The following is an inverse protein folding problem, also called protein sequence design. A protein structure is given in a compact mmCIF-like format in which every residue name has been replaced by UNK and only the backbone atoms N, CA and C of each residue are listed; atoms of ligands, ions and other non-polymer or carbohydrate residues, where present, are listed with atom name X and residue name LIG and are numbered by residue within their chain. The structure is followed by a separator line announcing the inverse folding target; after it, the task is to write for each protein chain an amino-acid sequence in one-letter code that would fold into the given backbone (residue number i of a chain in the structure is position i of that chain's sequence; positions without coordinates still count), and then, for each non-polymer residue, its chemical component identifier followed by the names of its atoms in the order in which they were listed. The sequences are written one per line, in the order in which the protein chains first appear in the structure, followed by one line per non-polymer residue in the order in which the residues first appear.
data_IF_573915738693
#
_entry.id   IF_573915738693
#
_cell.length_a   1.000
_cell.length_b   1.000
_cell.length_c   1.000
_cell.angle_alpha   90.00
_cell.angle_beta   90.00
_cell.angle_gamma   90.00
#
_symmetry.space_group_name_H-M   'P 1'
#
loop_
_entity.id
_entity.type
_entity.pdbx_description
1 polymer ?
#
# COMPACT_ATOMS: atom_id res chain seq x y z
N UNK A 1 -2.09 3.69 15.46
CA UNK A 1 -1.32 2.07 15.93
C UNK A 1 -0.47 1.74 15.19
N UNK A 2 0.45 0.99 15.54
CA UNK A 2 1.74 0.51 14.29
C UNK A 2 1.65 -1.18 14.51
N UNK A 3 1.16 -1.68 13.05
CA UNK A 3 1.85 -2.75 12.99
C UNK A 3 2.20 -2.64 11.36
N UNK A 4 3.10 -1.88 11.15
CA UNK A 4 3.89 -2.32 9.73
C UNK A 4 3.76 -4.02 8.80
N UNK A 5 3.56 -4.37 7.84
CA UNK A 5 3.05 -5.34 6.86
C UNK A 5 4.67 -5.89 6.40
N UNK A 6 5.32 -6.26 6.84
CA UNK A 6 6.38 -6.81 6.07
C UNK A 6 7.06 -8.53 6.49
N UNK A 7 7.73 -9.41 5.77
CA UNK A 7 8.17 -10.59 5.84
C UNK A 7 7.02 -11.83 6.07
N UNK A 8 6.38 -12.44 5.40
CA UNK A 8 6.87 -13.56 4.97
C UNK A 8 5.92 -14.60 5.95
N UNK A 9 5.42 -14.28 7.70
CA UNK A 9 4.83 -15.30 7.98
C UNK A 9 3.11 -14.59 8.75
N UNK A 10 2.24 -15.43 7.98
CA UNK A 10 0.79 -15.46 7.87
C UNK A 10 0.13 -15.58 9.97
N UNK A 11 1.52 -15.33 10.28
CA UNK A 11 0.81 -16.01 11.61
C UNK A 11 0.67 -15.05 12.99
N UNK A 12 0.17 -13.83 12.78
CA UNK A 12 0.56 -12.38 13.81
C UNK A 12 -0.52 -11.15 13.37
N UNK A 13 -1.31 -11.90 12.80
CA UNK A 13 -2.76 -11.32 12.64
C UNK A 13 -3.49 -11.00 14.17
N UNK A 14 -3.15 -10.11 14.39
CA UNK A 14 -4.43 -8.85 15.25
C UNK A 14 -4.88 -9.68 16.83
N UNK A 15 -4.19 -9.74 17.73
CA UNK A 15 -4.82 -10.09 19.13
C UNK A 15 -6.28 -9.41 19.32
N UNK A 16 -7.29 -8.51 18.16
CA UNK A 16 -8.22 -8.04 18.38
C UNK A 16 -9.05 -8.53 18.15
N UNK A 17 -8.90 -9.34 17.37
CA UNK A 17 -9.74 -11.01 16.41
C UNK A 17 -10.46 -12.09 18.24
N UNK A 18 -9.66 -11.81 18.93
CA UNK A 18 -10.01 -12.93 20.03
C UNK A 18 -11.19 -12.39 21.08
N UNK A 19 -11.83 -11.06 20.99
CA UNK A 19 -12.94 -10.56 21.90
C UNK A 19 -13.71 -9.72 20.82
N UNK A 20 -13.87 -9.96 19.38
CA UNK A 20 -14.91 -9.77 19.00
C UNK A 20 -16.39 -10.65 19.26
N UNK A 21 -17.20 -9.57 19.64
CA UNK A 21 -18.75 -10.03 20.07
C UNK A 21 -19.50 -11.31 19.05
N UNK A 22 -19.42 -12.42 19.41
CA UNK A 22 -20.37 -12.98 18.22
C UNK A 22 -21.53 -12.84 17.96
N UNK A 23 -22.62 -12.57 18.86
CA UNK A 23 -23.66 -12.21 18.59
C UNK A 23 -24.12 -10.97 17.67
N UNK A 24 -23.21 -9.73 18.29
CA UNK A 24 -22.65 -8.39 17.31
C UNK A 24 -22.60 -8.70 15.95
N UNK A 25 -21.69 -9.19 15.87
CA UNK A 25 -20.95 -9.71 14.31
C UNK A 25 -22.54 -10.37 13.50
N UNK A 26 -22.66 -11.25 14.21
CA UNK A 26 -24.12 -11.80 13.69
C UNK A 26 -25.14 -11.27 12.96
N UNK A 27 -25.24 -10.18 14.14
CA UNK A 27 -26.45 -9.44 13.81
C UNK A 27 -25.86 -8.18 12.81
N UNK A 28 -24.83 -7.58 12.81
CA UNK A 28 -24.40 -7.26 11.64
C UNK A 28 -24.34 -7.48 10.29
N UNK A 29 -23.93 -8.69 10.05
CA UNK A 29 -23.36 -9.69 8.83
C UNK A 29 -24.90 -9.61 8.13
N UNK A 30 -26.45 -9.86 9.32
CA UNK A 30 -27.55 -10.07 8.76
C UNK A 30 -27.59 -10.54 7.23
N UNK A 31 -27.17 -12.08 7.61
CA UNK A 31 -27.01 -12.97 6.42
C UNK A 31 -28.04 -13.77 6.55
N UNK A 32 -28.49 -14.95 5.14
CA UNK A 32 -29.49 -16.03 5.22
C UNK A 32 -28.90 -17.03 6.18
N UNK A 33 -29.80 -18.20 6.38
CA UNK A 33 -29.93 -18.77 7.75
C UNK A 33 -29.00 -19.77 7.74
N UNK A 34 -28.53 -20.43 6.59
CA UNK A 34 -27.09 -21.14 6.46
C UNK A 34 -26.44 -20.55 6.71
N UNK A 35 -25.65 -19.47 6.18
CA UNK A 35 -24.69 -18.64 5.80
C UNK A 35 -24.20 -18.58 7.33
N UNK A 36 -25.17 -17.91 7.99
CA UNK A 36 -25.18 -17.17 9.30
C UNK A 36 -24.81 -18.52 10.33
N UNK A 37 -25.22 -19.79 10.08
CA UNK A 37 -24.88 -20.89 10.90
C UNK A 37 -23.90 -21.40 10.68
N UNK A 38 -23.04 -21.46 9.06
CA UNK A 38 -21.69 -21.92 9.09
C UNK A 38 -20.57 -20.73 9.65
N UNK A 39 -21.31 -19.68 9.59
CA UNK A 39 -20.23 -18.40 10.28
C UNK A 39 -20.06 -18.79 11.83
N UNK A 40 -21.33 -18.99 12.11
CA UNK A 40 -21.33 -19.61 14.05
C UNK A 40 -20.94 -20.68 14.23
N UNK A 41 -20.44 -21.39 13.05
CA UNK A 41 -19.37 -22.78 13.25
C UNK A 41 -17.96 -22.13 13.55
N UNK A 42 -17.81 -21.19 12.64
CA UNK A 42 -16.62 -20.97 11.88
C UNK A 42 -15.91 -20.32 13.82
N UNK A 43 -17.03 -19.38 14.27
CA UNK A 43 -16.31 -18.48 15.47
C UNK A 43 -16.32 -19.32 16.53
N UNK A 44 -16.98 -20.47 16.60
CA UNK A 44 -17.04 -21.62 17.98
C UNK A 44 -16.39 -22.70 17.56
N UNK A 45 -15.87 -23.01 16.48
CA UNK A 45 -14.15 -23.83 16.17
C UNK A 45 -13.44 -23.20 17.01
N UNK A 46 -12.72 -23.90 18.23
CA UNK A 46 -12.15 -23.90 18.92
C UNK A 46 -10.50 -23.84 18.52
N UNK A 47 -9.80 -23.27 19.24
CA UNK A 47 -8.32 -23.42 18.69
C UNK A 47 -7.49 -24.52 19.34
N UNK A 48 -6.93 -24.98 18.17
CA UNK A 48 -5.58 -26.36 18.96
C UNK A 48 -4.60 -25.87 18.88
N UNK A 49 -3.78 -25.39 19.85
CA UNK A 49 -2.42 -25.13 20.12
C UNK A 49 -1.66 -25.63 20.68
N UNK A 50 -0.39 -26.27 20.05
CA UNK A 50 1.10 -26.48 21.01
C UNK A 50 0.29 -28.05 21.49
N UNK A 51 -0.98 -29.04 21.03
CA UNK A 51 -1.63 -30.44 21.30
C UNK A 51 -2.76 -30.15 22.53
N UNK A 52 -2.56 -29.12 22.42
CA UNK A 52 -3.96 -28.02 23.88
C UNK A 52 -5.24 -28.25 23.27
N UNK A 53 -6.11 -28.68 22.85
CA UNK A 53 -7.83 -28.37 22.82
C UNK A 53 -8.16 -26.97 23.48
N UNK A 54 -8.79 -26.12 22.72
CA UNK A 54 -9.21 -24.43 23.56
C UNK A 54 -10.64 -24.36 23.57
N UNK A 55 -11.71 -24.41 23.93
CA UNK A 55 -12.92 -23.76 23.26
C UNK A 55 -12.82 -22.41 23.05
N UNK A 56 -13.40 -21.61 22.30
CA UNK A 56 -13.15 -19.80 21.87
C UNK A 56 -14.86 -19.47 21.68
N UNK A 57 -15.03 -19.30 23.05
CA UNK A 57 -16.01 -18.58 23.53
C UNK A 57 -16.67 -17.32 22.93
N UNK A 58 -15.00 -16.86 22.49
CA UNK A 58 -14.90 -15.25 21.64
C UNK A 58 -13.84 -15.33 20.64
N UNK A 59 -13.88 -14.36 19.59
CA UNK A 59 -12.97 -14.14 18.60
C UNK A 59 -13.11 -15.53 17.39
N UNK A 60 -12.45 -14.80 16.31
CA UNK A 60 -12.02 -15.61 15.32
C UNK A 60 -10.84 -16.72 15.29
N UNK A 61 -11.01 -18.08 14.46
CA UNK A 61 -9.80 -18.52 14.87
C UNK A 61 -8.58 -17.67 13.67
N UNK A 62 -7.42 -17.84 14.51
CA UNK A 62 -6.27 -16.73 13.78
C UNK A 62 -5.95 -18.05 12.45
N UNK A 63 -5.87 -17.02 11.36
CA UNK A 63 -5.05 -17.86 10.28
C UNK A 63 -6.45 -18.09 9.29
N UNK A 64 -7.55 -18.12 9.78
CA UNK A 64 -9.22 -18.85 8.51
C UNK A 64 -8.68 -17.80 7.56
N UNK A 65 -8.44 -17.95 6.32
CA UNK A 65 -9.29 -16.95 4.84
C UNK A 65 -10.30 -15.53 5.54
N UNK A 66 -11.15 -16.25 6.08
CA UNK A 66 -12.37 -15.57 6.33
C UNK A 66 -12.46 -14.51 7.56
N UNK A 67 -10.86 -14.81 8.06
CA UNK A 67 -11.14 -13.83 9.59
C UNK A 67 -10.80 -12.13 9.00
N UNK A 68 -10.31 -11.43 8.12
CA UNK A 68 -10.02 -10.52 7.90
C UNK A 68 -10.88 -9.90 6.90
N UNK A 69 -11.90 -10.58 6.76
CA UNK A 69 -13.41 -10.23 6.36
C UNK A 69 -14.13 -9.66 6.94
N UNK A 70 -14.27 -10.53 8.17
CA UNK A 70 -14.73 -10.50 9.33
C UNK A 70 -14.51 -9.59 10.35
N UNK A 71 -13.58 -8.92 10.54
CA UNK A 71 -13.35 -8.14 11.69
C UNK A 71 -13.55 -6.58 10.09
N UNK A 72 -13.57 -6.63 9.03
CA UNK A 72 -13.86 -5.63 8.35
C UNK A 72 -14.93 -5.14 8.47
N UNK A 73 -16.04 -6.40 8.66
CA UNK A 73 -17.56 -6.05 8.68
C UNK A 73 -17.54 -5.40 10.22
N UNK A 74 -17.16 -6.08 11.48
CA UNK A 74 -17.45 -6.00 12.72
C UNK A 74 -16.61 -4.32 12.46
N UNK A 75 -15.90 -3.87 12.19
CA UNK A 75 -15.30 -2.36 12.39
C UNK A 75 -15.90 -1.34 11.02
N UNK A 76 -17.20 -1.94 10.39
CA UNK A 76 -17.85 -1.08 9.49
C UNK A 76 -18.85 -0.18 10.18
N UNK A 77 -18.74 0.54 9.93
CA UNK A 77 -19.97 2.04 10.44
C UNK A 77 -18.95 2.82 11.24
N UNK A 78 -18.13 2.64 11.54
CA UNK A 78 -17.19 3.33 12.49
C UNK A 78 -17.18 4.78 12.04
N UNK A 79 -17.02 5.16 10.38
CA UNK A 79 -16.52 6.48 10.06
C UNK A 79 -17.85 7.45 10.18
N UNK A 80 -19.37 6.50 9.97
CA UNK A 80 -20.19 6.99 9.60
C UNK A 80 -21.16 7.86 11.78
N UNK A 81 -20.56 6.89 12.37
CA UNK A 81 -20.90 7.34 13.65
C UNK A 81 -19.77 8.18 14.16
N UNK A 82 -18.78 8.49 13.69
CA UNK A 82 -17.47 9.61 13.82
C UNK A 82 -18.41 10.64 12.72
N UNK A 83 -18.61 10.82 11.67
CA UNK A 83 -19.63 11.19 11.05
C UNK A 83 -20.54 12.60 11.12
N UNK A 84 -21.49 11.55 12.37
CA UNK A 84 -22.57 12.48 13.21
C UNK A 84 -22.34 13.01 14.08
N UNK A 85 -20.58 13.22 14.38
CA UNK A 85 -20.58 14.18 15.68
C UNK A 85 -20.02 15.36 14.61
N UNK A 86 -19.25 15.41 13.44
CA UNK A 86 -19.05 16.30 12.62
C UNK A 86 -20.34 17.16 12.42
N UNK A 87 -21.53 16.61 11.80
CA UNK A 87 -22.93 16.57 11.83
C UNK A 87 -23.70 17.85 12.45
N UNK A 88 -23.69 17.16 13.85
CA UNK A 88 -23.79 18.10 15.26
C UNK A 88 -22.94 19.48 15.62
N UNK A 89 -21.37 19.62 14.87
CA UNK A 89 -20.95 20.75 14.90
C UNK A 89 -21.69 22.19 14.53
N UNK A 90 -21.44 23.11 15.55
CA UNK A 90 -21.75 24.54 14.88
C UNK A 90 -21.23 25.00 13.21
N UNK A 91 -22.03 25.52 12.87
CA UNK A 91 -21.88 25.47 11.45
C UNK A 91 -22.32 24.94 9.96
N UNK A 92 -22.02 25.25 8.75
CA UNK A 92 -22.03 24.23 7.76
C UNK A 92 -21.61 22.55 7.79
N UNK A 93 -22.81 22.15 7.79
CA UNK A 93 -22.49 20.38 7.97
C UNK A 93 -21.42 20.00 6.72
N UNK A 94 -21.70 20.52 5.75
CA UNK A 94 -20.57 19.96 4.80
C UNK A 94 -18.71 20.21 5.35
N UNK A 95 -18.78 21.63 5.98
CA UNK A 95 -17.39 22.25 5.84
C UNK A 95 -17.17 21.09 7.18
N UNK A 96 -17.40 20.81 8.26
CA UNK A 96 -17.49 20.05 9.26
C UNK A 96 -17.34 18.84 8.58
N UNK A 97 -18.06 17.65 8.07
CA UNK A 97 -17.98 17.10 7.45
C UNK A 97 -16.26 16.58 6.58
N UNK A 98 -16.26 17.82 6.03
CA UNK A 98 -14.39 17.83 5.29
C UNK A 98 -13.46 18.35 6.33
N UNK A 99 -13.74 18.62 7.51
CA UNK A 99 -12.90 19.08 8.08
C UNK A 99 -12.46 17.81 8.83
N UNK A 100 -12.94 16.87 9.18
CA UNK A 100 -13.14 15.64 10.54
C UNK A 100 -13.12 14.49 8.97
N UNK A 101 -11.35 13.41 9.39
CA UNK A 101 -10.90 12.97 8.59
C UNK A 101 -10.51 11.32 9.60
N UNK A 102 -11.38 10.37 8.69
CA UNK A 102 -11.06 9.59 9.16
C UNK A 102 -10.44 8.53 8.15
N UNK A 103 -9.72 7.71 8.72
CA UNK A 103 -8.61 6.79 8.01
C UNK A 103 -8.15 5.31 8.99
N UNK A 104 -8.72 4.63 8.35
CA UNK A 104 -8.73 2.81 8.94
C UNK A 104 -8.03 1.96 8.04
N UNK A 105 -7.05 1.32 8.09
CA UNK A 105 -6.43 0.60 7.76
C UNK A 105 -6.48 -0.97 8.83
N UNK A 106 -6.99 -1.84 8.28
CA UNK A 106 -7.46 -3.14 9.24
C UNK A 106 -8.37 -3.13 10.71
N UNK A 107 -7.42 -3.16 11.83
CA UNK A 107 -7.82 -2.56 13.39
C UNK A 107 -7.08 -0.97 13.84
N UNK A 108 -5.73 -0.43 12.74
CA UNK A 108 -5.24 0.86 12.99
C UNK A 108 -6.35 1.73 12.46
N UNK A 109 -6.36 2.79 13.21
CA UNK A 109 -7.29 4.15 12.61
C UNK A 109 -6.56 5.29 12.93
N UNK A 110 -6.58 6.18 12.42
CA UNK A 110 -6.75 8.26 12.76
C UNK A 110 -7.60 9.04 12.40
N UNK A 111 -7.85 9.65 13.89
CA UNK A 111 -8.80 11.03 13.52
C UNK A 111 -8.20 12.04 12.75
N UNK A 112 -7.98 12.94 11.94
CA UNK A 112 -7.52 14.10 12.01
C UNK A 112 -8.71 15.38 12.23
N UNK A 113 -8.23 16.29 12.95
CA UNK A 113 -9.51 16.94 13.13
C UNK A 113 -8.82 18.33 13.77
N UNK A 114 -9.04 19.78 13.51
CA UNK A 114 -8.18 20.89 13.70
C UNK A 114 -8.24 21.27 15.36
N UNK A 115 -9.61 21.01 16.11
CA UNK A 115 -9.76 21.30 17.43
C UNK A 115 -9.70 19.62 18.14
N UNK A 116 -8.77 19.78 19.31
CA UNK A 116 -8.76 19.13 20.20
C UNK A 116 -10.04 18.35 20.92
N UNK A 117 -11.06 19.08 21.26
CA UNK A 117 -12.40 19.00 21.67
C UNK A 117 -13.28 17.99 21.02
N UNK A 118 -12.79 18.15 19.61
CA UNK A 118 -13.43 17.31 19.10
C UNK A 118 -12.93 16.24 18.65
N UNK A 119 -12.00 16.02 18.76
CA UNK A 119 -10.93 14.44 19.37
C UNK A 119 -11.87 13.67 19.99
N UNK A 120 -11.64 14.66 21.64
CA UNK A 120 -12.18 13.94 22.62
C UNK A 120 -13.40 13.54 22.50
N UNK A 121 -14.65 14.29 22.28
CA UNK A 121 -15.71 13.72 22.02
C UNK A 121 -15.32 12.36 20.95
N UNK A 122 -14.84 12.21 19.90
CA UNK A 122 -14.31 10.89 18.71
C UNK A 122 -13.84 9.72 19.79
N UNK A 123 -12.87 10.28 20.75
CA UNK A 123 -12.33 9.29 21.31
C UNK A 123 -13.60 8.70 21.98
N UNK A 124 -14.08 9.80 23.00
CA UNK A 124 -15.50 9.05 23.53
C UNK A 124 -17.24 8.37 22.76
N UNK A 125 -16.73 8.55 21.66
CA UNK A 125 -17.56 7.72 20.92
C UNK A 125 -17.65 6.63 20.40
N UNK A 126 -16.02 6.45 19.71
CA UNK A 126 -15.47 5.48 19.37
C UNK A 126 -15.47 3.97 20.08
N UNK A 127 -14.78 4.87 22.00
CA UNK A 127 -14.84 3.94 22.46
C UNK A 127 -16.24 2.78 23.06
N UNK A 128 -17.74 4.35 22.89
CA UNK A 128 -18.97 2.87 23.18
C UNK A 128 -19.22 2.89 22.19
N UNK A 129 -18.96 2.54 20.86
CA UNK A 129 -19.39 1.96 19.40
C UNK A 129 -18.28 0.83 19.69
N UNK A 130 -16.92 0.97 19.81
CA UNK A 130 -16.25 -0.31 19.82
C UNK A 130 -16.82 -1.36 21.81
N UNK A 131 -16.89 -0.93 22.45
CA UNK A 131 -18.02 -1.78 23.84
C UNK A 131 -19.18 -2.55 22.75
N UNK A 132 -19.88 -2.13 22.29
CA UNK A 132 -20.92 -2.59 21.55
C UNK A 132 -20.58 -3.71 20.42
N UNK A 133 -19.27 -3.89 20.22
CA UNK A 133 -18.73 -4.72 19.60
C UNK A 133 -17.64 -5.80 20.45
N UNK A 134 -17.93 -5.80 21.80
CA UNK A 134 -16.91 -5.96 22.42
C UNK A 134 -15.52 -5.82 22.57
N UNK A 135 -15.06 -4.86 21.83
CA UNK A 135 -13.88 -4.38 21.46
C UNK A 135 -13.61 -3.10 22.19
N UNK A 136 -11.96 -2.82 22.93
CA UNK A 136 -11.63 -1.77 23.67
C UNK A 136 -10.75 -1.36 23.25
N UNK A 137 -10.36 -0.21 23.09
CA UNK A 137 -9.50 0.95 22.86
C UNK A 137 -7.97 0.86 23.79
N UNK A 138 -6.63 -0.20 23.01
CA UNK A 138 -5.76 -0.38 24.11
C UNK A 138 -5.01 1.37 24.49
N UNK A 139 -5.18 1.48 25.73
CA UNK A 139 -4.51 2.75 26.15
C UNK A 139 -3.24 3.32 25.74
N UNK A 140 -2.30 2.08 25.77
CA UNK A 140 -0.77 2.13 25.71
C UNK A 140 -0.32 2.57 24.53
N UNK A 141 -1.48 2.35 23.21
CA UNK A 141 -1.83 2.70 21.73
C UNK A 141 -2.17 3.82 21.23
N UNK A 142 -3.02 3.96 22.40
CA UNK A 142 -4.01 5.67 21.89
C UNK A 142 -3.43 6.97 21.98
N UNK A 143 -3.07 7.82 21.37
CA UNK A 143 -2.51 8.98 22.18
C UNK A 143 -3.04 10.17 21.06
N UNK A 144 -3.42 11.34 21.63
CA UNK A 144 -3.74 12.20 21.06
C UNK A 144 -2.15 13.35 20.57
N UNK A 145 -1.85 13.54 18.99
CA UNK A 145 -0.91 14.42 18.97
C UNK A 145 -0.99 15.44 18.15
N UNK A 146 0.13 16.30 18.03
CA UNK A 146 -0.53 17.35 17.07
C UNK A 146 0.64 17.28 15.95
N UNK A 147 0.23 17.45 14.52
CA UNK A 147 0.60 17.46 13.38
C UNK A 147 1.81 18.45 13.00
N UNK A 148 1.38 19.92 13.82
CA UNK A 148 1.60 20.98 13.34
C UNK A 148 2.40 21.35 14.65
N UNK A 149 4.11 22.28 14.85
CA UNK A 149 4.76 22.97 16.16
C UNK A 149 3.82 24.03 16.57
N UNK A 150 3.22 24.20 17.53
CA UNK A 150 2.88 25.32 17.99
C UNK A 150 3.66 26.03 18.93
N UNK A 151 3.66 27.45 18.55
CA UNK A 151 4.75 28.20 19.89
C UNK A 151 5.25 27.46 20.88
N UNK A 152 3.85 26.75 21.48
CA UNK A 152 4.41 26.51 23.04
C UNK A 152 4.43 25.05 23.25
N UNK A 153 4.52 24.31 22.32
CA UNK A 153 5.13 22.58 21.90
C UNK A 153 5.91 22.55 21.49
N UNK A 154 7.08 22.58 21.81
CA UNK A 154 8.58 22.06 21.62
C UNK A 154 8.60 20.88 21.65
N UNK A 155 8.83 20.11 20.15
CA UNK A 155 8.77 19.00 19.51
C UNK A 155 7.91 17.95 19.07
N UNK A 156 6.91 18.95 18.11
CA UNK A 156 5.75 17.99 18.02
C UNK A 156 6.39 17.14 16.62
N UNK A 157 6.55 15.62 17.15
CA UNK A 157 6.89 14.50 16.28
C UNK A 157 6.22 13.78 15.28
N UNK A 158 4.97 14.86 15.14
CA UNK A 158 3.77 14.02 14.17
C UNK A 158 3.40 12.76 14.67
N UNK A 159 2.69 11.87 13.88
CA UNK A 159 2.52 10.85 14.04
C UNK A 159 2.63 9.79 13.18
N UNK A 160 2.54 8.35 13.69
CA UNK A 160 3.54 7.12 13.02
C UNK A 160 2.02 6.36 12.66
N UNK A 161 1.73 6.07 11.69
CA UNK A 161 1.03 5.64 10.85
C UNK A 161 1.32 4.27 10.06
N UNK A 162 0.78 3.51 9.87
CA UNK A 162 1.32 1.97 8.95
C UNK A 162 3.12 2.17 8.91
N UNK A 163 3.92 2.31 10.01
CA UNK A 163 5.30 3.24 9.79
C UNK A 163 5.41 4.73 8.74
N UNK A 164 4.31 5.25 8.32
CA UNK A 164 4.76 6.44 7.93
C UNK A 164 4.35 7.29 8.93
N UNK A 165 5.62 8.12 9.04
CA UNK A 165 5.61 9.33 10.01
C UNK A 165 4.87 9.93 9.35
N UNK A 166 3.87 10.87 9.61
CA UNK A 166 2.95 12.14 9.30
C UNK A 166 3.51 13.35 9.98
N UNK A 167 4.06 14.45 9.58
CA UNK A 167 4.27 15.75 10.16
C UNK A 167 4.36 17.11 9.14
N UNK A 168 3.75 18.63 9.71
CA UNK A 168 3.54 19.20 9.37
C UNK A 168 4.63 20.08 9.79
N UNK A 169 5.21 21.13 8.60
CA UNK A 169 6.55 22.18 9.34
C UNK A 169 5.62 23.71 8.61
N UNK A 170 5.96 24.50 10.09
CA UNK A 170 6.24 25.75 9.44
C UNK A 170 6.49 26.44 8.67
N UNK A 171 6.23 27.13 7.21
CA UNK A 171 7.15 26.75 6.64
C UNK A 171 6.72 28.79 5.79
N UNK A 172 7.31 29.67 5.26
CA UNK A 172 7.43 30.68 4.73
C UNK A 172 6.19 30.86 3.30
N UNK A 173 5.96 31.70 3.12
CA UNK A 173 4.80 32.36 1.86
C UNK A 173 4.93 31.26 1.13
N UNK A 174 6.26 31.29 0.26
CA UNK A 174 6.86 30.82 -0.83
C UNK A 174 6.57 29.34 -0.87
N UNK A 175 6.71 28.61 0.06
CA UNK A 175 6.83 26.83 0.35
C UNK A 175 5.49 26.36 0.88
N UNK A 176 4.74 26.96 1.47
CA UNK A 176 3.07 26.74 1.60
C UNK A 176 1.95 26.24 0.85
N UNK A 177 1.79 24.77 1.28
CA UNK A 177 0.64 25.01 0.29
C UNK A 177 -0.28 25.62 0.02
N UNK A 178 -1.45 25.47 -1.47
CA UNK A 178 -2.77 26.37 -1.17
C UNK A 178 -3.61 26.04 -1.55
N UNK A 179 -4.80 25.88 -0.80
CA UNK A 179 -6.02 25.46 -0.73
C UNK A 179 -6.83 26.91 -0.88
N UNK A 180 -8.10 26.60 -2.02
CA UNK A 180 -8.49 27.31 -2.84
C UNK A 180 -8.10 28.59 -2.27
N UNK A 181 -7.09 29.04 -2.85
CA UNK A 181 -6.34 30.57 -2.94
C UNK A 181 -5.83 30.76 -1.68
N UNK A 182 -5.95 30.26 -0.56
CA UNK A 182 -5.58 30.69 0.72
C UNK A 182 -4.27 29.81 1.12
N UNK A 183 -3.40 30.69 1.78
CA UNK A 183 -2.09 29.77 2.15
C UNK A 183 -2.13 29.09 3.31
N UNK A 184 -2.20 27.67 3.75
CA UNK A 184 -1.76 27.09 4.78
C UNK A 184 -1.04 27.72 6.08
N UNK A 185 0.20 28.13 5.47
CA UNK A 185 1.43 28.52 6.43
C UNK A 185 2.07 27.02 7.13
N UNK A 186 1.89 26.17 6.43
CA UNK A 186 2.63 25.04 6.72
C UNK A 186 2.38 23.93 5.58
N UNK A 187 3.64 23.12 5.39
CA UNK A 187 4.18 21.73 4.41
C UNK A 187 3.91 20.47 5.36
N UNK A 188 2.99 19.58 4.81
CA UNK A 188 3.13 18.23 5.17
C UNK A 188 4.04 17.24 4.72
N UNK A 189 4.75 16.71 5.38
CA UNK A 189 5.91 16.11 5.28
C UNK A 189 5.66 14.31 5.50
N UNK A 190 5.37 13.29 4.61
CA UNK A 190 5.47 11.99 5.01
C UNK A 190 6.36 11.23 4.58
N UNK A 191 6.95 10.83 5.83
CA UNK A 191 8.38 10.08 5.64
C UNK A 191 8.56 8.86 6.43
N UNK A 192 8.88 7.71 5.73
CA UNK A 192 9.48 6.33 6.56
C UNK A 192 9.58 6.63 8.16
N UNK A 193 9.10 6.01 9.03
CA UNK A 193 9.14 6.39 10.48
C UNK A 193 10.72 5.93 10.90
N UNK A 194 10.78 6.37 11.80
CA UNK A 194 12.63 6.44 12.38
C UNK A 194 12.69 4.83 12.69
N UNK A 195 11.44 3.94 13.38
CA UNK A 195 11.11 2.50 13.44
C UNK A 195 11.44 1.50 12.68
N UNK A 196 10.73 2.20 11.31
CA UNK A 196 10.58 1.31 10.22
C UNK A 196 11.89 1.11 9.62
N UNK A 197 12.84 2.59 9.41
CA UNK A 197 14.02 2.87 9.12
C UNK A 197 14.96 1.91 9.84
N UNK A 198 15.29 1.58 10.93
CA UNK A 198 16.05 1.07 12.51
C UNK A 198 15.82 -0.75 12.06
N UNK A 199 14.71 -1.05 12.06
CA UNK A 199 14.36 -2.69 11.87
C UNK A 199 14.66 -2.63 10.20
N UNK A 200 14.49 -2.12 9.41
CA UNK A 200 15.14 -2.19 8.06
C UNK A 200 16.35 -2.66 8.20
N UNK A 201 16.82 -1.48 8.42
CA UNK A 201 18.58 -1.49 8.58
C UNK A 201 19.32 -2.84 9.49
N UNK A 202 18.67 -3.14 10.73
CA UNK A 202 19.14 -4.32 11.56
C UNK A 202 18.89 -5.25 10.66
N UNK A 203 17.96 -5.42 9.91
CA UNK A 203 17.29 -6.67 8.91
C UNK A 203 18.61 -7.02 7.79
N UNK A 204 19.05 -5.95 7.26
CA UNK A 204 19.74 -5.92 6.62
C UNK A 204 21.34 -6.17 6.69
N UNK A 205 22.01 -5.53 8.14
CA UNK A 205 22.72 -6.03 9.19
C UNK A 205 23.12 -7.51 9.23
N UNK A 206 21.38 -7.66 9.93
CA UNK A 206 21.44 -9.55 10.12
C UNK A 206 21.90 -10.45 9.00
N UNK A 207 21.44 -9.94 7.50
CA UNK A 207 21.87 -11.20 6.84
C UNK A 207 23.26 -10.98 6.39
N UNK A 208 23.85 -9.24 6.39
CA UNK A 208 25.31 -9.13 6.36
C UNK A 208 25.80 -9.80 6.97
N UNK A 209 25.73 -9.84 8.55
CA UNK A 209 26.51 -10.18 9.39
C UNK A 209 26.44 -11.93 9.36
N UNK A 210 25.32 -12.66 9.07
CA UNK A 210 25.28 -14.82 8.66
C UNK A 210 25.70 -14.77 7.52
N UNK A 211 26.51 -13.40 6.69
CA UNK A 211 26.99 -14.00 5.38
C UNK A 211 28.55 -13.63 5.29
N UNK A 212 28.71 -13.77 6.12
CA UNK A 212 29.95 -13.24 6.59
C UNK A 212 31.14 -14.24 5.45
N UNK A 213 30.86 -15.36 5.81
CA UNK A 213 31.72 -16.46 4.52
C UNK A 213 30.90 -15.97 3.61
N UNK A 214 30.26 -16.24 2.79
CA UNK A 214 29.15 -16.43 1.83
C UNK A 214 29.46 -15.68 0.50
N UNK A 215 29.68 -16.09 -0.18
CA UNK A 215 29.95 -15.93 -1.59
C UNK A 215 29.35 -14.28 -1.83
N UNK A 216 30.03 -13.08 -2.42
CA UNK A 216 29.26 -11.75 -2.99
C UNK A 216 28.10 -12.39 -3.57
N UNK A 217 28.27 -12.98 -4.34
CA UNK A 217 26.72 -13.15 -5.33
C UNK A 217 25.67 -13.59 -4.48
N UNK A 218 25.83 -14.85 -3.84
CA UNK A 218 24.53 -15.28 -2.80
C UNK A 218 24.69 -13.91 -1.62
N UNK A 219 25.39 -12.99 -1.08
CA UNK A 219 24.81 -11.95 -0.51
C UNK A 219 23.89 -10.54 -1.72
N UNK A 220 24.00 -10.98 -2.60
CA UNK A 220 23.43 -9.63 -3.18
C UNK A 220 22.39 -10.60 -3.32
N UNK A 221 22.07 -11.44 -4.07
CA UNK A 221 20.56 -12.22 -4.32
C UNK A 221 20.16 -12.45 -3.15
N UNK A 222 20.79 -12.49 -1.63
CA UNK A 222 19.31 -12.33 -0.35
C UNK A 222 19.21 -10.59 -0.15
N UNK A 223 20.12 -9.77 -0.37
CA UNK A 223 19.82 -8.43 0.10
C UNK A 223 18.57 -7.69 -1.30
N UNK A 224 19.09 -7.82 -2.25
CA UNK A 224 18.10 -7.50 -3.31
C UNK A 224 16.66 -7.56 -3.23
N UNK A 225 16.12 -8.48 -3.11
CA UNK A 225 14.44 -8.78 -2.44
C UNK A 225 14.29 -7.90 -1.62
N UNK A 226 14.29 -7.71 -0.57
CA UNK A 226 14.68 -6.92 0.93
C UNK A 226 14.53 -5.70 0.37
N UNK A 227 15.80 -5.26 -0.21
CA UNK A 227 15.77 -3.93 -0.81
C UNK A 227 14.95 -3.24 -1.57
N UNK A 228 14.33 -3.97 -2.42
CA UNK A 228 13.60 -3.83 -3.62
C UNK A 228 12.26 -3.86 -2.75
N UNK A 229 11.66 -5.07 -1.82
CA UNK A 229 10.07 -4.76 -1.18
C UNK A 229 10.72 -3.41 -0.43
N UNK A 230 11.36 -2.91 0.62
CA UNK A 230 10.98 -1.76 1.40
C UNK A 230 11.16 -0.80 0.52
N UNK A 231 12.38 -0.30 -0.52
CA UNK A 231 12.20 0.86 -1.08
C UNK A 231 11.11 0.89 -1.73
N UNK A 232 10.05 0.11 -2.77
CA UNK A 232 8.93 -0.11 -3.52
C UNK A 232 7.57 0.46 -2.33
N UNK A 233 7.85 -0.24 -1.15
CA UNK A 233 6.74 0.27 -0.20
C UNK A 233 6.75 2.11 0.31
N UNK A 234 7.89 2.32 0.33
CA UNK A 234 8.05 3.83 0.39
C UNK A 234 8.21 4.56 -0.90
N UNK A 235 8.23 4.23 -1.78
CA UNK A 235 8.69 4.82 -3.16
C UNK A 235 7.29 6.04 -2.96
N UNK A 236 6.36 5.86 -2.31
CA UNK A 236 5.01 6.97 -2.53
C UNK A 236 4.98 8.32 -1.25
N UNK A 237 5.94 8.12 -1.14
CA UNK A 237 6.25 9.67 -0.10
C UNK A 237 7.69 10.23 0.11
N UNK A 238 7.88 11.47 0.64
CA UNK A 238 8.96 11.64 0.88
C UNK A 238 10.50 10.98 1.18
N UNK A 239 11.03 10.19 0.71
CA UNK A 239 11.67 8.88 1.32
C UNK A 239 13.22 8.95 0.31
N UNK A 240 13.40 10.15 -0.73
CA UNK A 240 14.73 10.00 -1.34
C UNK A 240 15.89 9.94 -0.72
N UNK A 241 15.83 10.98 0.29
CA UNK A 241 16.67 11.60 1.79
C UNK A 241 17.49 10.25 2.48
N UNK A 242 16.25 9.92 2.84
CA UNK A 242 16.51 8.46 3.70
C UNK A 242 16.75 7.30 3.22
N UNK A 243 16.25 7.27 1.46
CA UNK A 243 17.11 6.16 1.13
C UNK A 243 18.65 6.49 0.49
N UNK A 244 18.87 7.80 0.43
CA UNK A 244 20.39 7.76 0.42
C UNK A 244 21.36 7.45 1.77
N UNK A 245 20.62 8.00 2.67
CA UNK A 245 21.49 7.62 4.05
C UNK A 245 21.49 6.27 4.32
N UNK A 246 19.98 5.39 4.05
CA UNK A 246 20.65 4.10 4.56
C UNK A 246 21.42 3.22 3.33
N UNK A 247 21.47 3.62 1.61
CA UNK A 247 22.33 3.29 0.89
C UNK A 247 23.69 3.87 1.89
N UNK A 248 24.21 4.96 2.65
CA UNK A 248 25.42 5.16 2.65
C UNK A 248 25.72 4.21 3.90
N UNK A 249 24.53 3.63 4.63
CA UNK A 249 24.66 2.99 5.49
C UNK A 249 25.28 1.54 5.63
N UNK A 250 24.51 0.78 4.57
CA UNK A 250 24.65 -0.38 3.70
C UNK A 250 25.76 -0.48 3.11
N UNK A 251 26.14 0.53 2.55
CA UNK A 251 27.61 0.58 2.13
C UNK A 251 28.89 0.71 2.65
N UNK A 252 28.71 0.93 4.06
CA UNK A 252 29.66 1.01 5.17
C UNK A 252 29.75 0.02 6.09
N UNK A 253 28.76 -0.57 6.10
CA UNK A 253 28.46 -2.12 6.82
C UNK A 253 29.31 -3.34 5.76
N UNK A 254 29.00 -2.50 4.23
CA UNK A 254 29.89 -3.71 3.36
C UNK A 254 31.06 -4.07 3.27
N UNK A 255 31.59 -2.35 3.21
CA UNK A 255 33.15 -2.33 3.72
C UNK A 255 33.87 -2.91 4.78
N UNK A 256 32.96 -2.85 5.77
CA UNK A 256 33.14 -3.79 6.93
C UNK A 256 33.37 -5.61 6.60
N UNK A 257 32.64 -5.79 5.89
CA UNK A 257 32.05 -7.22 5.23
C UNK A 257 32.97 -7.35 4.74
N UNK A 258 33.64 -6.73 3.35
CA UNK A 258 34.74 -7.32 2.81
C UNK A 258 35.88 -6.79 2.83
N UNK A 259 36.62 -6.19 4.12
CA UNK A 259 37.66 -6.37 4.68
C UNK A 259 37.82 -7.26 5.67
N UNK A 260 37.11 -8.33 6.14
CA UNK A 260 36.90 -8.91 7.47
C UNK A 260 37.25 -10.17 6.54
N UNK A 261 36.89 -10.33 5.21
CA UNK A 261 37.15 -11.41 4.52
C UNK A 261 38.59 -11.27 3.47
N UNK A 262 39.46 -10.61 4.05
CA UNK A 262 40.89 -10.01 3.52
C UNK A 262 41.79 -9.52 4.33
N UNK A 263 41.85 -9.76 5.61
CA UNK A 263 42.27 -8.95 6.76
C UNK A 263 43.54 -8.41 6.35
N UNK A 264 44.61 -9.55 4.96
CA UNK A 264 45.84 -8.98 4.94
C UNK A 264 45.94 -7.72 3.42
N UNK A 265 44.64 -7.59 3.10
CA UNK A 265 45.03 -6.79 1.53
C UNK A 265 44.64 -5.49 2.04
N UNK A 266 45.04 -4.52 1.08
CA UNK A 266 45.38 -2.87 1.28
C UNK A 266 43.68 -2.63 1.21
N UNK A 267 43.43 -1.64 1.38
CA UNK A 267 41.59 -0.92 1.42
C UNK A 267 41.56 -0.78 -0.01
N UNK A 268 42.61 -0.53 -0.85
CA UNK A 268 42.51 -0.24 -2.22
C UNK A 268 42.06 -1.53 -2.93
N UNK A 269 42.71 -2.35 -2.89
CA UNK A 269 42.76 -3.89 -3.41
C UNK A 269 40.93 -4.00 -3.24
N UNK A 270 40.67 -4.43 -1.63
CA UNK A 270 39.57 -4.71 -1.84
C UNK A 270 38.07 -3.80 -2.01
N UNK A 271 38.46 -2.19 -2.06
CA UNK A 271 37.77 -1.60 -3.32
C UNK A 271 37.62 -1.79 -4.23
N UNK A 272 38.47 -2.14 -4.75
CA UNK A 272 38.65 -2.43 -6.53
C UNK A 272 37.49 -3.48 -6.58
N UNK A 273 38.26 -4.46 -5.61
CA UNK A 273 37.53 -6.32 -6.04
C UNK A 273 36.36 -6.27 -5.84
N UNK A 274 35.18 -5.41 -5.25
CA UNK A 274 34.02 -5.86 -4.49
C UNK A 274 33.02 -4.68 -5.16
N UNK A 275 34.29 -3.40 -5.68
CA UNK A 275 32.78 -2.39 -6.15
C UNK A 275 33.34 -2.23 -7.32
N UNK A 276 32.08 -2.19 -8.45
CA UNK A 276 32.79 -1.82 -10.02
C UNK A 276 32.49 -0.77 -10.46
N UNK A 277 32.79 0.31 -11.75
CA UNK A 277 31.91 1.11 -11.94
C UNK A 277 31.11 0.70 -12.88
N UNK A 278 29.83 1.31 -12.79
CA UNK A 278 28.88 0.45 -13.83
C UNK A 278 27.28 1.75 -13.98
N UNK A 279 27.48 2.06 -15.29
CA UNK A 279 26.82 3.24 -15.50
C UNK A 279 26.84 4.80 -14.89
N UNK A 280 28.40 4.96 -15.16
CA UNK A 280 28.55 6.20 -14.46
C UNK A 280 28.89 6.16 -12.94
N UNK A 281 28.14 4.97 -12.13
CA UNK A 281 28.47 4.98 -10.53
C UNK A 281 29.48 4.22 -10.68
N UNK A 282 30.84 4.58 -9.92
CA UNK A 282 31.88 4.09 -9.39
C UNK A 282 32.36 3.04 -8.24
N UNK A 283 31.13 3.35 -7.26
CA UNK A 283 31.00 2.40 -6.12
C UNK A 283 29.49 1.57 -6.28
N UNK A 284 29.21 0.64 -7.11
CA UNK A 284 28.48 -0.51 -7.03
C UNK A 284 28.79 -2.05 -6.70
N UNK A 285 28.58 -2.26 -5.41
CA UNK A 285 28.69 -3.64 -5.22
C UNK A 285 28.18 -4.49 -6.23
N UNK A 286 29.13 -5.18 -6.83
CA UNK A 286 28.81 -6.30 -8.16
C UNK A 286 29.43 -7.14 -8.16
N UNK A 287 28.94 -8.53 -8.35
CA UNK A 287 29.40 -9.41 -8.27
C UNK A 287 30.22 -10.03 -10.10
N UNK A 288 31.37 -10.62 -10.47
CA UNK A 288 31.87 -10.78 -11.48
C UNK A 288 32.47 -11.88 -11.59
N UNK A 289 31.77 -12.61 -12.56
CA UNK A 289 31.91 -13.90 -13.20
C UNK A 289 32.79 -13.78 -14.19
N UNK A 290 34.20 -14.29 -14.67
CA UNK A 290 34.57 -14.39 -16.13
C UNK A 290 35.25 -13.12 -16.61
N UNK A 291 35.04 -11.98 -16.06
CA UNK A 291 35.08 -10.76 -16.48
C UNK A 291 33.81 -9.96 -16.63
N UNK A 292 32.78 -10.60 -16.50
CA UNK A 292 31.05 -10.41 -16.69
C UNK A 292 30.63 -9.77 -15.03
N UNK A 293 29.59 -9.40 -15.20
CA UNK A 293 29.46 -8.56 -13.95
C UNK A 293 27.92 -9.63 -14.25
N UNK A 294 27.79 -10.85 -13.06
CA UNK A 294 26.63 -11.61 -12.51
C UNK A 294 25.69 -11.00 -11.76
N UNK A 295 25.37 -10.01 -10.93
CA UNK A 295 24.76 -9.58 -9.98
C UNK A 295 25.21 -8.31 -9.57
N UNK A 296 24.27 -7.28 -9.05
CA UNK A 296 24.55 -6.43 -8.63
C UNK A 296 23.33 -5.67 -7.53
N UNK A 297 24.15 -5.14 -6.62
CA UNK A 297 23.35 -4.68 -5.64
C UNK A 297 22.38 -3.72 -5.89
N UNK A 298 20.81 -3.92 -5.51
CA UNK A 298 19.75 -2.52 -6.06
C UNK A 298 20.46 -1.48 -4.65
N UNK A 299 20.15 -0.63 -5.11
CA UNK A 299 20.66 0.84 -4.56
C UNK A 299 19.55 1.56 -4.11
N UNK A 300 18.49 1.63 -3.02
CA UNK A 300 17.46 2.61 -2.29
C UNK A 300 17.81 3.71 -3.34
N UNK A 301 18.41 4.51 -3.38
CA UNK A 301 17.94 5.34 -3.69
C UNK A 301 17.39 5.57 -5.40
N UNK A 302 18.04 4.18 -6.25
CA UNK A 302 17.59 4.36 -7.84
C UNK A 302 16.46 3.89 -7.91
N UNK A 303 15.46 3.86 -6.42
CA UNK A 303 13.91 3.94 -6.99
C UNK A 303 13.11 4.84 -7.05
N UNK A 304 12.29 4.81 -8.14
CA UNK A 304 11.84 6.16 -8.28
C UNK A 304 10.63 6.76 -7.29
N UNK A 305 10.45 7.78 -7.48
CA UNK A 305 9.34 8.39 -6.14
C UNK A 305 7.98 8.68 -6.98
N UNK A 306 7.48 7.62 -6.56
CA UNK A 306 5.99 7.61 -7.79
C UNK A 306 4.33 8.53 -6.51
N UNK A 307 3.68 9.27 -6.63
CA UNK A 307 2.71 9.86 -5.94
C UNK A 307 1.27 9.10 -6.28
N UNK A 308 0.87 8.61 -5.25
CA UNK A 308 -0.26 8.11 -5.01
C UNK A 308 -1.11 8.66 -5.40
N UNK A 309 -2.08 8.68 -6.33
CA UNK A 309 -3.16 9.68 -6.76
C UNK A 309 -4.49 9.27 -5.91
N UNK A 310 -5.49 9.99 -5.00
CA UNK A 310 -6.64 9.45 -4.22
C UNK A 310 -7.50 8.60 -5.23
N UNK A 311 -8.51 8.08 -4.80
CA UNK A 311 -9.64 7.30 -5.28
C UNK A 311 -10.80 8.21 -5.14
N UNK A 312 -11.23 8.39 -6.26
CA UNK A 312 -12.11 9.47 -6.08
C UNK A 312 -13.65 9.05 -5.03
N UNK A 313 -14.19 9.85 -4.31
CA UNK A 313 -15.55 9.23 -3.69
C UNK A 313 -15.64 7.68 -3.24
N UNK A 314 -16.80 7.05 -3.13
CA UNK A 314 -16.55 5.78 -2.86
C UNK A 314 -16.77 4.90 -4.24
N UNK A 315 -15.51 5.46 -5.11
CA UNK A 315 -15.37 4.71 -6.41
C UNK A 315 -14.72 3.01 -5.73
N UNK A 316 -14.99 1.53 -6.37
CA UNK A 316 -14.59 0.58 -6.18
C UNK A 316 -14.12 -0.24 -7.28
N UNK A 317 -13.05 -0.84 -7.29
CA UNK A 317 -12.98 -2.17 -8.77
C UNK A 317 -13.94 -2.55 -9.46
N UNK A 318 -15.39 -2.62 -8.78
CA UNK A 318 -16.36 -3.50 -8.99
C UNK A 318 -17.63 -2.58 -9.06
N UNK A 319 -17.63 -0.89 -9.05
CA UNK A 319 -18.88 -0.47 -9.14
C UNK A 319 -18.87 -0.05 -10.54
N UNK A 320 -18.52 -0.95 -11.23
CA UNK A 320 -18.94 -0.72 -13.02
C UNK A 320 -18.30 0.39 -13.78
N UNK A 321 -17.56 1.50 -13.26
CA UNK A 321 -16.94 2.10 -13.75
C UNK A 321 -15.45 1.64 -14.34
N UNK A 322 -15.77 1.04 -15.24
CA UNK A 322 -14.31 0.49 -15.75
C UNK A 322 -13.19 1.63 -16.50
N UNK A 323 -14.01 2.52 -17.25
CA UNK A 323 -12.89 4.08 -17.53
C UNK A 323 -12.25 4.60 -16.53
N UNK A 324 -12.98 4.78 -15.25
CA UNK A 324 -11.77 5.47 -14.06
C UNK A 324 -10.62 4.89 -13.82
N UNK A 325 -10.66 3.05 -13.42
CA UNK A 325 -10.44 2.01 -13.26
C UNK A 325 -9.64 1.69 -14.24
N UNK A 326 -9.29 1.98 -15.65
CA UNK A 326 -8.75 1.31 -16.48
C UNK A 326 -7.53 2.84 -16.73
N UNK A 327 -8.21 4.09 -16.70
CA UNK A 327 -7.25 5.21 -17.08
C UNK A 327 -6.26 5.14 -15.41
N UNK A 328 -6.63 4.94 -14.55
CA UNK A 328 -6.50 4.84 -12.68
C UNK A 328 -5.40 3.59 -13.24
N UNK A 329 -4.89 2.41 -13.23
CA UNK A 329 -4.19 1.30 -12.86
C UNK A 329 -3.69 1.10 -14.21
N UNK A 330 -4.34 0.97 -15.36
CA UNK A 330 -3.52 0.60 -16.74
C UNK A 330 -3.62 -1.47 -17.22
N UNK A 331 -4.19 -1.69 -15.54
CA UNK A 331 -4.16 -3.04 -15.18
C UNK A 331 -5.68 -3.14 -14.51
N UNK A 332 -6.77 -3.56 -15.11
CA UNK A 332 -7.67 -3.95 -14.35
C UNK A 332 -7.44 -5.32 -14.07
N UNK A 333 -7.82 -6.25 -12.85
CA UNK A 333 -7.78 -7.22 -12.60
C UNK A 333 -9.07 -8.12 -12.78
N UNK A 334 -10.20 -7.14 -13.75
CA UNK A 334 -11.09 -8.15 -13.86
C UNK A 334 -11.01 -8.13 -15.86
N UNK A 335 -9.86 -7.71 -16.59
CA UNK A 335 -10.08 -7.26 -17.85
C UNK A 335 -8.19 -7.61 -18.15
N UNK A 336 -8.15 -8.28 -19.30
CA UNK A 336 -7.08 -8.56 -19.49
C UNK A 336 -6.17 -7.62 -19.89
N UNK A 337 -4.17 -7.70 -19.75
CA UNK A 337 -3.94 -6.19 -19.66
C UNK A 337 -3.97 -5.46 -20.91
N UNK A 338 -3.83 -6.68 -22.24
CA UNK A 338 -4.17 -6.28 -23.54
C UNK A 338 -5.30 -4.92 -23.80
N UNK A 339 -6.70 -5.84 -23.27
CA UNK A 339 -8.13 -5.13 -23.54
C UNK A 339 -7.86 -3.30 -22.48
N UNK A 340 -7.15 -3.62 -21.28
CA UNK A 340 -6.71 -2.39 -20.41
C UNK A 340 -5.66 -1.18 -21.38
N UNK A 341 -4.68 -2.11 -21.96
CA UNK A 341 -3.80 -1.21 -22.66
C UNK A 341 -4.78 -0.08 -23.51
N UNK A 342 -5.40 -1.02 -24.35
CA UNK A 342 -6.28 -0.11 -25.56
C UNK A 342 -7.56 0.55 -25.24
N UNK A 343 -7.73 0.19 -24.02
CA UNK A 343 -8.91 0.95 -23.38
C UNK A 343 -8.30 2.44 -23.06
N UNK A 344 -7.34 2.42 -21.91
CA UNK A 344 -6.35 3.67 -21.89
C UNK A 344 -6.43 4.17 -23.24
N UNK A 345 -5.59 3.76 -24.19
CA UNK A 345 -5.45 4.56 -25.76
C UNK A 345 -6.40 5.22 -25.94
N UNK A 346 -7.78 4.33 -26.29
CA UNK A 346 -8.59 4.89 -26.78
C UNK A 346 -9.64 6.30 -25.88
N UNK A 347 -9.19 6.27 -24.61
CA UNK A 347 -9.76 6.63 -23.56
C UNK A 347 -11.18 6.59 -23.12
N UNK A 348 -11.49 5.15 -23.09
CA UNK A 348 -12.35 4.37 -22.88
C UNK A 348 -13.22 4.04 -23.80
N UNK A 349 -13.03 4.61 -25.07
CA UNK A 349 -14.09 4.75 -26.41
C UNK A 349 -13.82 3.82 -27.23
N UNK A 350 -15.20 3.19 -28.09
CA UNK A 350 -15.28 2.67 -28.78
C UNK A 350 -14.50 3.11 -30.61
N UNK A 351 -13.84 2.54 -31.38
CA UNK A 351 -13.11 3.20 -31.99
C UNK A 351 -13.67 3.26 -33.59
N UNK A 352 -14.48 2.45 -33.60
CA UNK A 352 -15.59 2.59 -34.73
C UNK A 352 -17.03 3.54 -34.40
N UNK A 353 -17.89 3.32 -33.36
CA UNK A 353 -19.13 4.40 -32.99
C UNK A 353 -18.70 5.26 -32.32
N UNK A 354 -17.79 5.36 -31.74
CA UNK A 354 -16.86 6.80 -30.62
C UNK A 354 -17.63 6.41 -29.26
N UNK A 355 -18.73 5.79 -28.96
CA UNK A 355 -19.05 5.89 -28.00
C UNK A 355 -18.27 5.29 -27.10
N UNK A 356 -18.93 5.48 -25.54
CA UNK A 356 -17.94 4.80 -24.57
C UNK A 356 -18.15 3.27 -23.90
N UNK A 357 -17.48 2.44 -23.75
CA UNK A 357 -17.37 1.22 -22.96
C UNK A 357 -18.32 1.61 -21.92
N UNK A 358 -19.47 0.60 -21.12
CA UNK A 358 -20.25 0.35 -20.47
C UNK A 358 -19.68 -0.89 -19.53
N UNK A 359 -20.30 -1.21 -18.03
CA UNK A 359 -20.06 -2.50 -17.62
C UNK A 359 -20.36 -3.38 -17.84
N UNK A 360 -20.89 -3.70 -18.79
CA UNK A 360 -21.99 -5.04 -19.26
C UNK A 360 -21.42 -5.29 -21.08
N UNK A 361 -20.55 -3.87 -21.52
CA UNK A 361 -20.73 -4.21 -22.73
C UNK A 361 -19.55 -5.13 -23.07
N UNK A 362 -19.39 -5.89 -24.05
CA UNK A 362 -18.74 -7.46 -24.82
C UNK A 362 -18.05 -6.33 -25.62
N UNK A 363 -16.89 -6.06 -24.96
CA UNK A 363 -15.21 -5.65 -25.85
C UNK A 363 -14.50 -6.75 -26.67
N UNK A 364 -14.29 -6.82 -27.43
CA UNK A 364 -13.73 -7.51 -28.93
C UNK A 364 -12.20 -6.87 -29.08
N UNK A 365 -11.63 -7.65 -29.37
CA UNK A 365 -10.15 -7.07 -29.37
C UNK A 365 -9.46 -6.90 -31.09
N UNK A 366 -9.76 -5.75 -31.79
CA UNK A 366 -9.77 -5.86 -33.56
C UNK A 366 -8.08 -5.63 -33.94
N UNK A 367 -8.21 -6.16 -35.02
CA UNK A 367 -7.12 -4.64 -35.91
C UNK A 367 -7.50 -4.38 -37.37
N UNK A 368 -7.02 -3.14 -36.89
CA UNK A 368 -7.26 -1.84 -37.71
C UNK A 368 -7.18 -2.43 -39.46
N UNK A 369 -5.52 -3.04 -39.23
CA UNK A 369 -5.68 -3.67 -40.55
C UNK A 369 -5.73 -5.19 -40.44
N UNK A 370 -6.92 -5.92 -41.00
CA UNK A 370 -6.94 -7.30 -40.67
C UNK A 370 -5.57 -8.10 -41.10
N UNK A 371 -5.43 -9.62 -40.47
CA UNK A 371 -4.23 -10.13 -40.85
C UNK A 371 -4.31 -10.76 -41.60
N UNK A 372 -5.65 -11.05 -42.86
CA UNK A 372 -5.66 -11.89 -43.77
C UNK A 372 -5.24 -10.39 -45.03
N UNK A 373 -5.17 -9.07 -44.52
CA UNK A 373 -4.73 -8.25 -45.23
C UNK A 373 -3.11 -7.41 -44.84
N UNK A 374 -2.40 -8.46 -44.49
CA UNK A 374 -0.94 -8.35 -44.10
C UNK A 374 -0.54 -7.44 -42.88
N UNK A 375 -1.97 -7.64 -41.72
CA UNK A 375 -2.08 -6.87 -40.90
C UNK A 375 -1.36 -7.55 -39.75
N UNK A 376 -0.37 -6.92 -38.62
CA UNK A 376 0.48 -7.18 -37.76
C UNK A 376 -0.09 -6.98 -36.59
N UNK A 377 -0.08 -8.12 -35.73
CA UNK A 377 -0.27 -8.56 -33.99
C UNK A 377 0.41 -6.79 -33.62
N UNK A 378 0.54 -6.21 -33.89
CA UNK A 378 1.47 -5.20 -33.03
C UNK A 378 0.06 -4.05 -32.27
N UNK A 379 0.72 -3.37 -30.72
CA UNK A 379 -0.61 -2.54 -30.74
C UNK A 379 -0.91 -1.12 -31.63
N UNK A 380 0.17 -0.86 -31.98
CA UNK A 380 -0.48 -0.06 -33.12
C UNK A 380 -1.33 -0.23 -34.08
N UNK A 381 -1.98 -1.16 -34.65
CA UNK A 381 -2.49 -1.80 -35.00
C UNK A 381 -3.33 -2.80 -34.85
N UNK A 382 -3.87 -2.62 -33.45
CA UNK A 382 -5.15 -3.17 -32.49
C UNK A 382 -6.10 -2.02 -31.84
N UNK A 383 -7.17 -2.01 -32.18
CA UNK A 383 -8.41 -1.55 -31.62
C UNK A 383 -9.29 -2.22 -30.60
N UNK A 384 -10.29 -1.54 -29.92
CA UNK A 384 -11.14 -2.37 -28.99
C UNK A 384 -12.21 -1.40 -29.59
N UNK A 385 -13.22 -2.46 -29.83
CA UNK A 385 -14.66 -2.47 -30.25
C UNK A 385 -15.56 -2.62 -29.43
N UNK A 386 -16.91 -2.28 -29.87
CA UNK A 386 -18.11 -3.35 -29.09
C UNK A 386 -18.49 -4.75 -30.06
N UNK A 387 -18.92 -5.76 -29.16
CA UNK A 387 -19.42 -6.82 -29.97
C UNK A 387 -20.29 -6.67 -31.25
N UNK A 388 -20.81 -5.67 -31.06
CA UNK A 388 -21.52 -5.40 -32.59
C UNK A 388 -20.77 -4.77 -33.77
N UNK A 389 -20.01 -3.83 -33.12
CA UNK A 389 -18.95 -2.87 -33.89
C UNK A 389 -18.18 -3.82 -34.71
N UNK A 390 -17.52 -5.22 -33.88
CA UNK A 390 -16.67 -5.64 -34.18
C UNK A 390 -17.24 -6.76 -35.40
N UNK A 391 -18.13 -7.03 -35.25
CA UNK A 391 -19.47 -7.68 -35.98
C UNK A 391 -19.07 -7.12 -37.44
N UNK A 392 -19.44 -6.00 -37.38
CA UNK A 392 -20.27 -4.91 -38.43
C UNK A 392 -18.63 -4.74 -39.11
N UNK A 393 -17.63 -4.48 -38.57
CA UNK A 393 -16.37 -3.88 -39.19
C UNK A 393 -15.76 -5.69 -39.83
N UNK A 394 -15.78 -6.96 -39.19
CA UNK A 394 -15.31 -7.49 -39.96
C UNK A 394 -16.48 -8.52 -41.31
N UNK A 395 -17.52 -7.70 -41.06
CA UNK A 395 -18.31 -8.27 -42.21
C UNK A 395 -17.96 -7.59 -43.26
N UNK A 396 -18.14 -5.59 -43.03
CA UNK A 396 -17.37 -4.49 -43.79
C UNK A 396 -15.61 -5.39 -44.96
N UNK A 397 -14.96 -6.00 -43.81
CA UNK A 397 -13.55 -6.65 -43.98
C UNK A 397 -13.46 -7.60 -44.49
N UNK A 398 -14.25 -8.58 -45.06
CA UNK A 398 -14.67 -9.58 -45.68
C UNK A 398 -13.46 -10.89 -44.51
N UNK A 399 -12.76 -10.17 -43.94
CA UNK A 399 -12.03 -11.07 -43.25
C UNK A 399 -12.69 -12.51 -42.29
N UNK A 400 -13.38 -13.75 -42.83
CA UNK A 400 -13.90 -14.77 -41.87
C UNK A 400 -12.42 -14.88 -41.10
N UNK A 401 -13.49 -15.50 -40.30
CA UNK A 401 -12.35 -15.84 -38.49
C UNK A 401 -11.39 -17.13 -39.52
N UNK A 402 -10.14 -16.93 -39.30
CA UNK A 402 -8.96 -17.60 -39.06
C UNK A 402 -8.96 -18.04 -37.36
#
# INVERSE_FOLDING_TARGET
LEKEPNSGNLASWLPTFDKINHAALLAKINTFPTLNRLIKAWLKSGVFDNGEWSETDEGTPQGGVISPLLANIALHGMEEAIKKIAESLPGKKRDNQNALSFIRYADDFVILHPDIDVIQRCKTEISEWLENMGLELKPSKTRIVYTLQKPHIINSKGFDFLGFNVRQYTVGKYQTGKVRGNLLGFKTLIKPSTKAIKRHYDEICKIIDAHKSAPQEALIRHLNPIIKGWANYYSTVVSKEIFQDIDRLVFIKLRAWAKHRHPQKSKGWVSKRYWNTIGGDNWVFSATKEGKVTETLIKHAKTEIVRHTKVKGNAFPFDGNLIYWSERKGKNPLLPLRVTILLKSQKGKCAQCGLYFREYDVMEVDHIIPKSKGGKDVYKNLQLLHRHCHDEKTARDGSRYA
#
